data_IF_871594956693
#
_entry.id   IF_871594956693
#
_cell.length_a   1.000
_cell.length_b   1.000
_cell.length_c   1.000
_cell.angle_alpha   90.00
_cell.angle_beta   90.00
_cell.angle_gamma   90.00
#
_symmetry.space_group_name_H-M   'P 1'
#
loop_
_entity.id
_entity.type
_entity.pdbx_description
1 polymer ?
#
# COMPACT_ATOMS: atom_id res chain seq x y z
N UNK A 1 -0.97 -6.53 -19.85
CA UNK A 1 0.26 -6.12 -19.16
C UNK A 1 0.60 -4.29 -19.25
N UNK A 2 0.14 -3.95 -20.20
CA UNK A 2 0.00 -1.75 -20.33
C UNK A 2 -0.92 -1.50 -19.25
N UNK A 3 -2.18 -1.89 -19.24
CA UNK A 3 -2.77 -1.68 -17.90
C UNK A 3 -2.04 -1.96 -16.33
N UNK A 4 -0.85 -2.70 -16.47
CA UNK A 4 -1.07 -2.93 -14.76
C UNK A 4 0.50 -1.92 -14.62
N UNK A 5 0.69 -1.95 -15.41
CA UNK A 5 2.14 -0.89 -15.68
C UNK A 5 2.19 0.53 -15.55
N UNK A 6 0.98 0.96 -15.88
CA UNK A 6 0.66 2.40 -15.93
C UNK A 6 0.56 2.70 -14.78
N UNK A 7 0.10 2.23 -13.61
CA UNK A 7 -0.66 2.49 -12.26
C UNK A 7 0.80 2.89 -11.61
N UNK A 8 1.65 1.57 -11.99
CA UNK A 8 2.57 1.69 -11.26
C UNK A 8 4.09 2.81 -11.55
N UNK A 9 4.08 3.02 -12.39
CA UNK A 9 4.84 3.94 -13.32
C UNK A 9 3.95 5.27 -12.31
N UNK A 10 2.45 5.63 -12.60
CA UNK A 10 1.78 6.75 -12.08
C UNK A 10 2.27 6.93 -10.76
N UNK A 11 2.45 6.00 -9.46
CA UNK A 11 2.72 6.09 -8.18
C UNK A 11 4.25 6.58 -8.19
N UNK A 12 5.09 5.89 -9.08
CA UNK A 12 6.82 6.32 -9.32
C UNK A 12 6.47 8.05 -9.52
N UNK A 13 5.62 8.44 -10.48
CA UNK A 13 5.66 9.77 -10.51
C UNK A 13 4.77 10.70 -9.62
N UNK A 14 4.10 10.63 -8.96
CA UNK A 14 3.36 11.59 -8.04
C UNK A 14 4.20 11.44 -6.34
N UNK A 15 4.82 10.17 -6.76
CA UNK A 15 5.90 9.99 -5.58
C UNK A 15 7.35 11.17 -5.64
N UNK A 16 7.25 11.94 -6.87
CA UNK A 16 8.66 12.98 -6.85
C UNK A 16 8.30 14.48 -7.28
N UNK A 17 6.86 14.61 -7.23
CA UNK A 17 6.23 16.03 -7.49
C UNK A 17 6.35 16.80 -6.81
N UNK A 18 6.97 16.45 -5.32
CA UNK A 18 7.38 17.34 -4.18
C UNK A 18 8.24 16.95 -3.15
N UNK A 19 9.49 17.52 -3.53
CA UNK A 19 10.22 17.35 -2.87
C UNK A 19 11.66 18.01 -2.43
N UNK A 20 11.70 18.35 -1.40
CA UNK A 20 13.06 18.70 -0.67
C UNK A 20 14.55 17.76 -1.10
N UNK A 21 15.36 18.80 -1.25
CA UNK A 21 17.20 18.65 -1.23
C UNK A 21 17.55 17.79 -0.47
N UNK A 22 17.61 16.22 -0.92
CA UNK A 22 18.61 15.69 0.03
C UNK A 22 19.59 14.51 -0.99
N UNK A 23 20.72 14.98 -1.29
CA UNK A 23 21.49 14.43 -2.56
C UNK A 23 20.90 13.38 -3.60
N UNK A 24 20.01 13.70 -4.70
CA UNK A 24 19.91 13.05 -5.56
C UNK A 24 18.44 13.09 -5.74
N UNK A 25 18.02 14.36 -6.56
CA UNK A 25 16.32 14.49 -7.30
C UNK A 25 15.91 12.97 -7.74
N UNK A 26 14.93 12.71 -6.89
CA UNK A 26 14.54 11.31 -8.60
C UNK A 26 13.51 12.03 -9.00
N UNK A 27 13.77 11.66 -10.59
CA UNK A 27 13.14 12.06 -11.94
C UNK A 27 11.77 12.00 -11.80
N UNK A 28 11.61 13.26 -12.64
CA UNK A 28 9.78 13.54 -12.43
C UNK A 28 9.75 13.46 -13.87
N UNK A 29 8.48 12.21 -14.07
CA UNK A 29 7.95 12.08 -15.36
C UNK A 29 6.74 12.57 -15.67
N UNK A 30 6.23 13.16 -16.39
CA UNK A 30 4.79 13.10 -17.37
C UNK A 30 4.25 12.02 -18.13
N UNK A 31 3.05 12.14 -18.53
CA UNK A 31 2.40 10.82 -18.69
C UNK A 31 2.69 10.19 -20.55
N UNK A 32 3.66 11.34 -21.20
CA UNK A 32 3.92 11.34 -22.70
C UNK A 32 5.74 10.72 -22.29
N UNK A 33 6.00 10.81 -21.23
CA UNK A 33 7.36 9.90 -20.34
C UNK A 33 7.10 8.94 -20.01
N UNK A 34 6.00 8.45 -19.39
CA UNK A 34 5.56 7.39 -19.21
C UNK A 34 5.05 5.90 -20.50
N UNK A 35 4.86 6.33 -21.34
CA UNK A 35 4.28 5.63 -22.10
C UNK A 35 5.42 5.67 -23.26
N UNK A 36 6.35 6.65 -23.06
CA UNK A 36 8.26 6.33 -23.72
C UNK A 36 8.53 5.33 -22.79
N UNK A 37 8.88 5.49 -21.65
CA UNK A 37 9.38 4.43 -21.01
C UNK A 37 8.80 3.29 -20.82
N UNK A 38 7.78 3.19 -20.87
CA UNK A 38 6.84 1.70 -21.13
C UNK A 38 7.39 1.22 -22.40
N UNK A 39 7.57 1.73 -23.29
CA UNK A 39 8.22 1.27 -24.89
C UNK A 39 9.02 0.39 -24.32
N UNK A 40 10.30 1.14 -24.23
CA UNK A 40 11.37 0.81 -23.46
C UNK A 40 11.62 -0.27 -23.27
N UNK A 41 10.46 -0.74 -22.03
CA UNK A 41 11.24 -1.77 -21.53
C UNK A 41 10.88 -3.28 -21.96
N UNK A 42 12.14 -4.04 -21.36
CA UNK A 42 11.48 -5.67 -21.85
C UNK A 42 10.85 -6.15 -21.29
N UNK A 43 10.21 -7.41 -21.85
CA UNK A 43 9.00 -8.08 -20.86
C UNK A 43 9.85 -8.39 -19.95
N UNK A 44 10.63 -9.23 -19.88
CA UNK A 44 11.05 -9.12 -18.40
C UNK A 44 11.51 -7.87 -17.32
N UNK A 45 11.45 -6.77 -17.61
CA UNK A 45 11.48 -5.66 -16.67
C UNK A 45 10.36 -5.32 -16.39
N UNK A 46 8.94 -5.37 -17.18
CA UNK A 46 7.59 -5.35 -17.39
C UNK A 46 7.52 -6.19 -16.13
N UNK A 47 7.77 -7.62 -16.48
CA UNK A 47 7.16 -8.42 -15.10
C UNK A 47 7.85 -8.34 -13.88
N UNK A 48 8.91 -7.73 -13.90
CA UNK A 48 10.25 -7.28 -12.60
C UNK A 48 8.62 -6.13 -12.31
N UNK A 49 8.48 -5.09 -12.62
CA UNK A 49 7.95 -3.69 -11.95
C UNK A 49 6.56 -4.75 -11.22
N UNK A 50 6.18 -5.64 -11.67
CA UNK A 50 4.96 -6.18 -11.14
C UNK A 50 4.91 -7.03 -9.94
N UNK A 51 6.52 -7.54 -9.68
CA UNK A 51 6.56 -7.96 -8.83
C UNK A 51 7.98 -7.69 -7.57
N UNK A 52 7.04 -7.53 -6.74
CA UNK A 52 8.45 -6.71 -5.72
C UNK A 52 9.36 -7.62 -5.17
N UNK A 53 10.31 -7.33 -4.12
CA UNK A 53 11.19 -7.86 -3.52
C UNK A 53 11.27 -7.45 -1.76
N UNK A 54 11.35 -8.62 -1.24
CA UNK A 54 11.32 -8.56 0.33
C UNK A 54 12.28 -7.97 0.80
N UNK A 55 11.69 -7.15 1.86
CA UNK A 55 12.92 -6.11 2.70
C UNK A 55 13.91 -6.74 3.52
N UNK A 56 14.77 -6.31 3.92
CA UNK A 56 16.20 -6.41 4.47
C UNK A 56 16.33 -5.91 6.07
N UNK A 57 16.69 -6.14 7.27
CA UNK A 57 17.53 -6.18 7.88
C UNK A 57 18.60 -5.12 8.20
N UNK A 58 19.62 -5.36 6.67
CA UNK A 58 20.79 -4.81 6.49
C UNK A 58 20.26 -3.86 5.31
N UNK A 59 20.62 -2.36 5.64
CA UNK A 59 19.99 -1.42 4.44
C UNK A 59 21.32 -1.79 3.88
N UNK A 60 20.99 -1.79 2.19
CA UNK A 60 22.25 -1.70 1.07
C UNK A 60 21.51 -0.04 0.22
N UNK A 61 22.46 0.61 -0.85
CA UNK A 61 22.49 1.46 -1.12
C UNK A 61 21.33 1.99 -1.72
N UNK A 62 20.06 1.55 -1.84
CA UNK A 62 18.91 1.87 -1.91
C UNK A 62 17.66 1.03 -1.40
N UNK A 63 17.87 0.60 -0.11
CA UNK A 63 16.92 -0.23 0.39
C UNK A 63 16.98 0.37 1.98
N UNK A 64 15.79 0.39 2.90
CA UNK A 64 15.65 1.03 4.05
C UNK A 64 15.55 0.02 4.90
N UNK A 65 16.07 -0.30 5.99
CA UNK A 65 16.93 -1.36 6.50
C UNK A 65 15.95 -1.48 7.40
N UNK A 66 14.99 -2.97 7.55
CA UNK A 66 13.51 -2.70 8.17
C UNK A 66 12.84 -2.47 7.64
N UNK A 67 12.48 -2.04 6.11
CA UNK A 67 11.48 -1.95 5.52
C UNK A 67 10.93 -3.13 4.85
N UNK A 68 9.29 -3.15 4.59
CA UNK A 68 8.75 -4.45 4.39
C UNK A 68 8.58 -4.73 3.42
N UNK A 69 9.39 -4.44 2.13
CA UNK A 69 9.76 -4.58 0.82
C UNK A 69 10.07 -3.67 0.50
N UNK A 70 10.52 -3.86 -0.84
CA UNK A 70 10.96 -2.79 -2.10
C UNK A 70 10.31 -3.26 -3.73
N UNK A 71 10.51 -1.80 -4.43
CA UNK A 71 10.32 -2.51 -5.92
C UNK A 71 11.79 -2.68 -6.69
N UNK A 72 11.70 -3.44 -7.63
CA UNK A 72 12.80 -3.87 -8.66
C UNK A 72 13.19 -2.36 -9.41
N UNK A 73 14.53 -2.12 -9.29
CA UNK A 73 14.97 -0.61 -9.76
C UNK A 73 15.52 -1.04 -11.41
N UNK A 74 15.41 -0.32 -12.08
CA UNK A 74 15.60 -0.25 -13.32
C UNK A 74 16.60 0.69 -13.78
N UNK A 75 18.09 0.67 -13.52
CA UNK A 75 18.87 1.23 -13.58
C UNK A 75 19.04 2.00 -15.28
N UNK A 76 18.87 1.17 -16.24
CA UNK A 76 19.05 1.64 -17.33
C UNK A 76 18.17 2.40 -18.07
N UNK A 77 16.95 2.81 -16.96
CA UNK A 77 16.11 4.07 -17.96
C UNK A 77 15.69 4.89 -16.23
N UNK A 78 16.39 4.65 -15.49
CA UNK A 78 16.64 5.52 -14.07
C UNK A 78 15.26 5.38 -13.62
N UNK A 79 14.57 4.15 -13.43
CA UNK A 79 12.86 3.98 -12.72
C UNK A 79 13.97 3.35 -11.21
N UNK A 80 14.19 4.38 -10.43
CA UNK A 80 14.12 4.10 -8.54
C UNK A 80 13.28 2.78 -8.34
N UNK A 81 14.09 2.16 -6.61
CA UNK A 81 13.38 1.64 -5.89
C UNK A 81 12.41 2.05 -5.28
N UNK A 82 11.23 1.57 -4.62
CA UNK A 82 10.16 2.59 -4.23
C UNK A 82 10.67 1.80 -2.53
N UNK A 83 10.59 2.38 -1.47
CA UNK A 83 10.67 1.44 -0.56
C UNK A 83 9.33 1.55 0.44
N UNK A 84 8.81 0.38 1.13
CA UNK A 84 7.30 0.17 1.63
C UNK A 84 7.58 -0.10 2.76
N UNK A 85 7.37 0.68 3.78
CA UNK A 85 7.72 0.17 5.71
C UNK A 85 5.94 -0.04 6.01
N UNK A 86 5.80 -0.70 7.21
CA UNK A 86 4.99 -1.04 8.13
C UNK A 86 4.89 0.16 8.80
N UNK A 87 3.52 0.71 9.58
CA UNK A 87 3.31 2.29 10.33
C UNK A 87 1.86 2.02 10.93
N UNK A 88 1.42 1.14 11.06
CA UNK A 88 0.07 1.43 11.43
C UNK A 88 -0.24 2.40 13.13
N UNK A 89 1.09 2.44 13.51
CA UNK A 89 1.14 3.41 15.09
C UNK A 89 2.37 3.30 14.91
N UNK A 90 3.09 4.25 13.82
CA UNK A 90 4.12 4.98 13.41
C UNK A 90 5.39 4.00 12.45
N UNK A 91 6.05 4.55 12.06
CA UNK A 91 7.00 3.84 11.09
C UNK A 91 8.06 3.05 11.47
N UNK A 92 8.09 1.21 10.84
CA UNK A 92 8.83 0.03 11.25
C UNK A 92 9.80 0.52 10.60
N UNK A 93 11.15 0.44 10.94
CA UNK A 93 12.17 0.42 10.58
C UNK A 93 13.05 -0.36 11.04
N UNK A 94 14.51 -1.25 10.81
CA UNK A 94 15.41 -1.07 11.67
C UNK A 94 16.14 0.10 12.37
N UNK A 95 16.64 0.32 13.86
CA UNK A 95 16.60 1.27 14.14
C UNK A 95 18.11 1.64 14.41
N UNK A 96 18.84 0.90 13.66
CA UNK A 96 20.72 1.19 13.57
C UNK A 96 20.09 1.55 11.98
N UNK A 97 21.20 2.99 11.44
CA UNK A 97 21.42 3.19 10.29
C UNK A 97 22.57 2.82 9.73
N UNK A 98 22.85 2.49 8.84
CA UNK A 98 23.94 2.42 8.09
C UNK A 98 25.14 4.07 8.50
N UNK A 99 26.20 3.63 8.51
CA UNK A 99 27.05 5.03 8.95
C UNK A 99 26.68 6.30 10.23
N UNK A 100 25.47 5.87 10.94
CA UNK A 100 24.74 6.51 11.94
C UNK A 100 26.06 6.08 13.33
N UNK A 101 26.76 6.74 13.85
CA UNK A 101 27.52 5.68 15.32
C UNK A 101 26.20 6.15 16.52
N UNK A 102 24.57 6.17 16.46
CA UNK A 102 23.66 6.26 17.19
C UNK A 102 22.54 5.35 16.93
N UNK A 103 21.52 4.78 17.30
CA UNK A 103 20.38 4.38 17.50
C UNK A 103 19.53 5.42 16.82
N UNK A 104 18.86 5.03 15.88
CA UNK A 104 17.74 6.42 15.19
C UNK A 104 16.49 5.16 15.70
N UNK A 105 15.22 6.10 16.36
CA UNK A 105 14.07 5.62 16.71
C UNK A 105 13.19 6.14 16.28
N UNK A 106 11.99 5.56 15.53
CA UNK A 106 10.79 5.97 15.25
C UNK A 106 9.68 6.28 16.34
N UNK A 107 9.26 7.15 16.04
CA UNK A 107 7.64 7.76 17.06
C UNK A 107 6.80 6.33 17.70
N UNK A 108 6.21 5.94 18.43
CA UNK A 108 5.13 4.60 19.01
C UNK A 108 3.96 5.78 18.99
N UNK A 109 3.24 5.97 17.97
CA UNK A 109 2.25 6.89 18.14
C UNK A 109 1.06 5.90 18.89
N UNK A 110 -0.33 6.51 19.55
CA UNK A 110 -1.33 5.93 19.81
C UNK A 110 -2.02 5.20 19.34
N UNK A 111 -2.48 4.11 19.30
CA UNK A 111 -3.11 3.04 18.72
C UNK A 111 -4.36 3.87 17.66
N UNK A 112 -4.56 3.69 16.63
CA UNK A 112 -6.06 4.34 15.57
C UNK A 112 -6.70 4.17 16.29
N UNK A 113 -7.21 3.04 17.25
CA UNK A 113 -8.53 3.02 18.02
C UNK A 113 -8.30 3.96 19.10
N UNK A 114 -7.64 4.71 19.70
CA UNK A 114 -7.64 5.61 20.62
C UNK A 114 -7.35 6.91 20.05
N UNK A 115 -6.74 6.73 18.76
CA UNK A 115 -7.04 8.30 18.09
C UNK A 115 -8.43 8.78 17.08
N UNK A 116 -9.24 7.48 16.85
CA UNK A 116 -10.38 7.52 16.72
C UNK A 116 -11.47 8.41 17.68
N UNK A 117 -11.09 7.59 18.95
CA UNK A 117 -11.80 7.98 20.29
C UNK A 117 -12.05 9.80 20.37
N UNK A 118 -11.09 10.20 19.86
CA UNK A 118 -10.60 11.34 19.57
C UNK A 118 -11.67 12.78 18.79
N UNK A 119 -12.62 11.50 18.23
CA UNK A 119 -13.42 11.98 16.84
C UNK A 119 -13.09 13.09 16.16
N UNK A 120 -12.10 13.60 15.71
CA UNK A 120 -11.05 14.69 15.50
C UNK A 120 -10.07 14.67 14.48
N UNK A 121 -10.26 14.70 13.62
CA UNK A 121 -9.87 14.69 11.95
C UNK A 121 -8.72 15.41 12.04
N UNK A 122 -8.47 16.61 12.93
CA UNK A 122 -7.14 17.40 12.56
C UNK A 122 -6.26 16.68 13.36
N UNK A 123 -6.79 16.01 14.77
CA UNK A 123 -5.67 15.31 15.07
C UNK A 123 -5.11 14.01 14.21
N UNK A 124 -5.73 13.31 13.88
CA UNK A 124 -5.68 12.39 12.48
C UNK A 124 -4.67 12.91 11.54
N UNK A 125 -4.60 14.01 10.95
CA UNK A 125 -4.24 14.65 9.95
C UNK A 125 -2.74 14.94 10.78
N UNK A 126 -2.75 15.56 11.88
CA UNK A 126 -1.58 15.82 12.75
C UNK A 126 -0.32 14.99 12.70
N UNK A 127 -1.16 13.42 13.33
CA UNK A 127 -0.72 12.31 13.27
C UNK A 127 0.04 11.74 11.87
N UNK A 128 -0.40 12.02 11.29
CA UNK A 128 -0.44 11.50 9.60
C UNK A 128 1.01 12.56 9.02
N UNK A 129 1.07 13.33 9.38
CA UNK A 129 2.11 14.62 8.76
C UNK A 129 3.53 14.00 9.66
N UNK A 130 3.34 13.98 11.24
CA UNK A 130 4.18 13.39 11.77
C UNK A 130 4.93 12.17 11.36
N UNK A 131 3.99 10.63 10.98
CA UNK A 131 4.43 9.73 10.06
C UNK A 131 5.23 9.79 8.69
N UNK A 132 4.43 11.06 8.72
CA UNK A 132 5.27 11.42 7.05
C UNK A 132 6.71 11.99 7.18
N UNK A 133 6.79 12.91 8.11
CA UNK A 133 8.08 13.51 8.14
C UNK A 133 9.30 12.09 8.37
N UNK A 134 8.59 11.67 9.80
CA UNK A 134 9.87 10.65 10.10
C UNK A 134 10.05 9.47 8.65
N UNK A 135 9.00 9.02 7.92
CA UNK A 135 9.11 8.15 7.05
C UNK A 135 10.10 8.82 5.32
N UNK A 136 9.91 10.25 5.63
CA UNK A 136 11.17 11.15 5.07
C UNK A 136 12.57 11.11 5.21
N UNK A 137 11.93 11.14 6.78
CA UNK A 137 13.52 11.64 7.22
C UNK A 137 14.53 10.07 7.37
N UNK A 138 14.05 8.95 7.07
CA UNK A 138 14.26 7.59 6.92
C UNK A 138 14.24 7.31 5.49
N UNK A 139 13.77 7.90 4.29
CA UNK A 139 13.87 7.42 2.77
C UNK A 139 12.67 6.06 2.93
N UNK A 140 11.65 6.09 3.12
CA UNK A 140 11.03 5.51 3.24
C UNK A 140 9.73 6.18 2.35
N UNK A 141 9.39 5.36 0.99
CA UNK A 141 8.30 5.98 -0.16
C UNK A 141 7.60 6.16 0.52
N UNK A 142 6.86 4.58 1.12
CA UNK A 142 5.48 4.71 1.27
C UNK A 142 5.20 4.39 2.52
N UNK A 143 4.11 4.46 3.49
CA UNK A 143 4.14 3.63 4.79
C UNK A 143 2.89 3.31 4.26
N UNK A 144 2.41 1.87 5.17
CA UNK A 144 1.88 0.63 4.94
C UNK A 144 0.35 1.01 5.49
N UNK A 145 -0.22 2.03 6.02
CA UNK A 145 -1.31 2.41 6.89
C UNK A 145 -2.03 3.78 6.38
N UNK A 146 -3.28 3.77 6.40
CA UNK A 146 -3.88 3.27 7.58
C UNK A 146 -4.68 1.93 7.54
N UNK A 147 -4.71 1.26 7.99
CA UNK A 147 -5.95 -0.30 7.94
C UNK A 147 -7.08 0.74 9.13
N UNK A 148 -8.25 -0.10 7.87
CA UNK A 148 -9.75 0.26 8.27
C UNK A 148 -10.82 -0.08 8.30
N UNK A 149 -10.67 -1.70 8.42
CA UNK A 149 -11.68 -2.61 8.79
C UNK A 149 -12.24 -2.78 9.74
N UNK A 150 -13.65 -2.61 9.79
CA UNK A 150 -14.13 -2.47 11.03
C UNK A 150 -13.72 -3.10 12.01
N UNK A 151 -14.50 -3.08 13.23
CA UNK A 151 -13.83 -3.78 14.99
C UNK A 151 -15.37 -4.41 14.91
N UNK A 152 -15.24 -5.42 14.10
CA UNK A 152 -16.42 -6.49 13.91
C UNK A 152 -16.27 -7.53 15.39
N UNK A 153 -15.57 -7.89 15.79
CA UNK A 153 -15.08 -8.55 16.92
C UNK A 153 -14.15 -8.20 17.61
N UNK A 154 -14.24 -8.10 19.25
CA UNK A 154 -13.55 -7.52 20.12
C UNK A 154 -12.30 -8.61 20.02
N UNK A 155 -12.16 -9.47 19.60
CA UNK A 155 -10.98 -10.69 19.87
C UNK A 155 -10.27 -10.52 18.85
N UNK A 156 -10.71 -9.60 17.40
CA UNK A 156 -9.56 -9.50 16.42
C UNK A 156 -8.39 -9.27 16.97
N UNK A 157 -7.53 -9.90 16.92
CA UNK A 157 -6.20 -9.48 17.03
C UNK A 157 -5.27 -8.43 16.22
N UNK A 158 -6.22 -7.60 15.18
CA UNK A 158 -5.43 -6.58 14.49
C UNK A 158 -6.43 -5.13 15.06
N UNK A 159 -7.24 -5.41 15.79
CA UNK A 159 -7.99 -4.16 15.96
C UNK A 159 -7.59 -3.26 16.10
N UNK A 160 -5.78 -3.31 17.27
CA UNK A 160 -5.35 -1.85 17.98
C UNK A 160 -4.61 -1.34 16.65
N UNK A 161 -4.72 -1.57 14.96
CA UNK A 161 -4.09 -0.92 14.21
C UNK A 161 -5.54 -0.40 13.19
N UNK A 162 -6.80 -0.54 13.51
CA UNK A 162 -8.33 -0.40 12.62
C UNK A 162 -8.87 0.73 14.07
N UNK A 163 -9.76 1.70 13.36
CA UNK A 163 -10.24 3.01 14.07
C UNK A 163 -11.24 2.30 14.60
N UNK A 164 -12.37 2.65 14.03
CA UNK A 164 -13.73 1.51 14.57
C UNK A 164 -14.97 0.54 14.23
N UNK A 165 -15.76 0.44 14.81
CA UNK A 165 -16.49 -0.52 14.05
C UNK A 165 -17.32 -0.09 13.32
N UNK A 166 -17.70 1.63 13.06
CA UNK A 166 -18.33 1.84 12.86
C UNK A 166 -17.19 2.83 11.19
N UNK A 167 -18.28 2.30 10.00
CA UNK A 167 -17.62 2.52 8.84
C UNK A 167 -17.73 4.08 8.43
N UNK A 168 -18.18 4.64 8.92
CA UNK A 168 -18.12 6.35 8.45
C UNK A 168 -17.06 6.96 9.22
N UNK A 169 -16.81 6.75 10.55
CA UNK A 169 -15.82 7.31 11.20
C UNK A 169 -14.48 6.79 11.10
N UNK A 170 -14.10 5.33 10.66
CA UNK A 170 -13.37 5.12 10.26
C UNK A 170 -12.70 5.70 9.38
N UNK A 171 -13.88 5.79 7.91
CA UNK A 171 -13.41 6.48 7.03
C UNK A 171 -13.13 7.93 6.74
N UNK A 172 -13.19 9.26 7.50
CA UNK A 172 -13.13 9.86 7.69
C UNK A 172 -12.04 10.61 8.51
N UNK A 173 -11.98 9.65 9.44
CA UNK A 173 -10.35 9.50 10.04
C UNK A 173 -9.03 8.78 9.41
N UNK A 174 -9.66 7.74 8.91
CA UNK A 174 -8.80 7.07 7.70
C UNK A 174 -8.02 8.50 6.80
N UNK A 175 -9.16 8.78 6.11
CA UNK A 175 -8.76 9.89 5.11
C UNK A 175 -8.36 11.27 5.42
N UNK A 176 -8.14 11.35 6.68
CA UNK A 176 -7.48 12.72 7.42
C UNK A 176 -6.36 12.20 7.19
N UNK A 177 -5.96 10.90 8.15
CA UNK A 177 -4.40 10.25 8.28
C UNK A 177 -3.75 10.06 6.79
N UNK A 178 -4.42 9.99 6.05
CA UNK A 178 -3.57 9.53 4.47
C UNK A 178 -3.38 11.05 4.38
N UNK A 179 -4.67 12.09 4.09
CA UNK A 179 -4.01 13.25 3.44
C UNK A 179 -2.43 14.06 4.15
N UNK A 180 -2.58 13.74 6.01
CA UNK A 180 -1.57 14.13 6.63
C UNK A 180 0.08 13.34 6.35
N UNK A 181 -0.25 11.94 5.76
CA UNK A 181 0.98 11.75 5.41
C UNK A 181 1.34 12.00 3.91
N UNK A 182 0.63 12.03 3.14
CA UNK A 182 0.97 12.88 1.51
C UNK A 182 1.24 13.74 1.34
N UNK A 183 1.01 15.00 2.65
CA UNK A 183 1.00 16.37 2.77
C UNK A 183 2.69 16.62 2.75
N UNK A 184 3.21 14.93 3.04
CA UNK A 184 5.01 15.28 3.07
C UNK A 184 5.68 15.03 1.58
N UNK A 185 4.74 14.27 1.10
CA UNK A 185 5.28 13.71 -0.16
C UNK A 185 5.45 12.09 0.08
N UNK A 186 4.90 11.91 1.01
CA UNK A 186 4.92 10.23 1.45
C UNK A 186 3.72 9.39 0.68
N UNK A 187 3.72 8.09 0.37
CA UNK A 187 2.67 7.29 -0.15
C UNK A 187 2.04 7.04 1.09
N UNK A 188 0.52 7.23 1.76
CA UNK A 188 -0.04 6.18 1.92
C UNK A 188 -0.33 4.97 1.40
N UNK A 189 -0.63 3.58 2.16
CA UNK A 189 -1.25 2.19 1.93
C UNK A 189 -2.60 1.92 2.26
N UNK A 190 -3.55 2.39 2.42
CA UNK A 190 -5.26 1.99 1.97
C UNK A 190 -5.19 0.49 2.55
N UNK A 191 -5.61 -0.08 3.93
CA UNK A 191 -5.78 -1.14 3.31
C UNK A 191 -6.33 -1.77 5.29
N UNK A 192 -7.24 -3.00 4.80
CA UNK A 192 -6.68 -4.14 3.93
C UNK A 192 -7.90 -4.23 3.29
N UNK A 193 -8.04 -4.34 1.89
CA UNK A 193 -9.50 -4.19 0.78
C UNK A 193 -10.10 -5.76 0.74
N UNK A 194 -10.77 -5.86 1.19
CA UNK A 194 -11.39 -5.73 2.25
C UNK A 194 -12.22 -7.36 3.13
N UNK A 195 -12.25 -6.15 4.19
CA UNK A 195 -13.08 -7.70 5.31
C UNK A 195 -12.10 -8.64 5.78
N UNK A 196 -11.14 -7.76 5.80
CA UNK A 196 -10.32 -8.62 6.84
C UNK A 196 -10.29 -8.38 8.75
N UNK A 197 -11.30 -8.93 9.41
CA UNK A 197 -11.77 -8.83 10.18
C UNK A 197 -11.45 -9.88 10.92
N UNK A 198 -10.99 -10.84 11.00
CA UNK A 198 -10.39 -11.87 11.49
C UNK A 198 -9.15 -12.54 11.35
N UNK A 199 -8.73 -13.09 12.11
CA UNK A 199 -7.04 -13.49 12.01
C UNK A 199 -6.79 -15.03 12.44
N UNK A 200 -7.55 -15.54 13.08
CA UNK A 200 -7.29 -16.97 12.60
C UNK A 200 -7.99 -17.54 11.76
N UNK A 201 -7.26 -18.35 11.16
CA UNK A 201 -7.21 -18.55 9.71
C UNK A 201 -7.01 -17.64 8.85
N UNK A 202 -6.71 -16.40 8.64
CA UNK A 202 -6.81 -15.46 7.90
C UNK A 202 -6.41 -15.84 6.28
N UNK A 203 -5.39 -16.38 6.19
CA UNK A 203 -5.10 -17.11 4.44
C UNK A 203 -5.89 -17.74 4.55
N UNK A 204 -6.92 -18.64 4.89
CA UNK A 204 -7.81 -19.82 4.15
C UNK A 204 -9.50 -18.70 4.63
N UNK A 205 -9.76 -17.75 5.59
CA UNK A 205 -10.81 -17.98 5.84
C UNK A 205 -11.49 -17.29 4.33
N UNK A 206 -12.94 -17.67 4.58
CA UNK A 206 -14.16 -17.07 3.44
C UNK A 206 -14.86 -16.49 4.31
N UNK A 207 -14.65 -15.13 4.08
CA UNK A 207 -16.23 -14.18 4.64
C UNK A 207 -17.24 -14.17 3.84
N UNK A 208 -18.41 -14.92 4.54
CA UNK A 208 -19.67 -14.59 4.32
C UNK A 208 -20.37 -13.98 4.24
N UNK A 209 -20.85 -12.88 3.59
CA UNK A 209 -21.23 -11.45 3.53
C UNK A 209 -22.06 -11.32 2.17
N UNK A 210 -23.22 -10.62 2.56
CA UNK A 210 -23.80 -10.17 1.87
C UNK A 210 -23.56 -8.99 0.92
N UNK A 211 -24.40 -9.10 -0.10
CA UNK A 211 -23.76 -8.08 -0.89
C UNK A 211 -24.39 -6.46 -0.36
N UNK A 212 -25.86 -6.40 0.00
CA UNK A 212 -25.84 -5.18 1.01
C UNK A 212 -24.66 -4.66 2.01
N UNK A 213 -24.30 -5.93 2.45
CA UNK A 213 -23.37 -5.93 3.92
C UNK A 213 -22.09 -5.15 3.38
N UNK A 214 -21.47 -5.73 2.11
CA UNK A 214 -20.44 -5.51 1.60
C UNK A 214 -20.64 -4.09 1.31
N UNK A 215 -21.48 -3.46 0.71
CA UNK A 215 -21.55 -2.06 0.28
C UNK A 215 -21.67 -1.33 1.22
N UNK A 216 -22.88 -1.52 2.30
CA UNK A 216 -22.87 -0.47 2.85
C UNK A 216 -21.93 -0.65 4.41
N UNK A 217 -21.24 -1.60 4.46
CA UNK A 217 -20.43 -1.33 5.38
C UNK A 217 -18.92 -1.73 5.28
N UNK A 218 -18.61 -2.94 4.69
CA UNK A 218 -17.31 -3.55 4.31
C UNK A 218 -16.45 -2.35 3.32
N UNK A 219 -17.10 -1.81 2.51
CA UNK A 219 -16.74 -1.02 1.50
C UNK A 219 -16.82 0.44 1.59
N UNK A 220 -18.03 0.88 2.58
CA UNK A 220 -17.95 2.46 2.95
C UNK A 220 -16.93 3.08 3.33
N UNK A 221 -15.98 3.00 4.64
CA UNK A 221 -14.99 3.00 5.34
C UNK A 221 -13.66 3.45 4.15
N UNK A 222 -13.74 2.32 3.01
CA UNK A 222 -12.70 2.60 1.95
C UNK A 222 -13.12 3.62 0.76
N UNK A 223 -14.34 3.41 0.43
CA UNK A 223 -15.47 4.57 -0.44
C UNK A 223 -14.90 5.63 -0.35
N UNK A 224 -15.03 6.27 1.54
CA UNK A 224 -14.93 7.38 1.84
C UNK A 224 -13.35 8.10 1.87
N UNK A 225 -12.23 6.84 2.06
CA UNK A 225 -10.99 6.75 2.09
C UNK A 225 -10.83 7.60 1.00
N UNK A 226 -11.03 7.13 0.02
CA UNK A 226 -10.68 6.89 -1.55
C UNK A 226 -10.86 8.48 -2.31
N UNK A 227 -12.23 8.40 -2.05
CA UNK A 227 -12.99 9.95 -2.27
C UNK A 227 -12.28 10.80 -1.52
N UNK A 228 -11.93 11.14 -0.64
CA UNK A 228 -11.68 12.16 0.09
C UNK A 228 -9.56 12.57 0.87
N UNK A 229 -8.95 11.72 -0.24
CA UNK A 229 -7.65 11.59 0.39
C UNK A 229 -6.60 10.89 -0.94
N UNK A 230 -7.41 10.16 -1.88
CA UNK A 230 -6.49 9.60 -3.30
C UNK A 230 -5.39 8.62 -2.37
N UNK A 231 -5.41 7.87 -1.58
CA UNK A 231 -4.26 7.57 -1.20
C UNK A 231 -3.01 6.81 -2.73
N UNK A 232 -2.09 6.74 -2.46
CA UNK A 232 -1.08 6.37 -3.59
C UNK A 232 -0.93 4.49 -3.91
N UNK A 233 -1.94 3.84 -2.64
CA UNK A 233 -1.84 2.63 -2.77
C UNK A 233 -3.09 2.31 -1.88
N UNK A 234 -3.83 0.64 -2.37
CA UNK A 234 -4.36 0.14 -1.85
C UNK A 234 -3.87 -1.12 -1.94
N UNK A 235 -3.91 -1.73 -0.67
CA UNK A 235 -3.39 -3.14 -0.21
C UNK A 235 -4.40 -4.14 -0.14
N UNK A 236 -4.93 -5.23 -1.29
CA UNK A 236 -5.41 -6.36 -0.78
C UNK A 236 -5.69 -7.01 0.61
N UNK A 237 -6.62 -7.92 0.90
CA UNK A 237 -6.44 -8.85 2.02
C UNK A 237 -6.31 -9.99 2.08
N UNK A 238 -6.34 -10.43 3.31
CA UNK A 238 -5.72 -12.08 2.82
C UNK A 238 -6.68 -12.89 2.81
N UNK A 239 -7.76 -12.74 3.26
CA UNK A 239 -9.07 -13.45 3.30
C UNK A 239 -9.56 -13.63 1.42
N UNK A 240 -10.77 -14.56 1.97
CA UNK A 240 -11.62 -14.51 0.49
C UNK A 240 -12.86 -14.13 0.93
N UNK A 241 -13.59 -13.72 -0.21
CA UNK A 241 -14.81 -13.65 -0.34
C UNK A 241 -16.03 -14.14 -1.39
N UNK A 242 -17.04 -15.02 -0.69
CA UNK A 242 -17.75 -15.80 -1.98
C UNK A 242 -16.49 -16.93 -2.11
N UNK A 243 -15.74 -17.54 -2.22
CA UNK A 243 -14.93 -18.37 -2.09
C UNK A 243 -13.44 -17.66 -3.20
N UNK A 244 -13.79 -16.91 -3.42
CA UNK A 244 -12.51 -15.88 -4.49
C UNK A 244 -11.84 -15.17 -3.47
N UNK A 245 -10.48 -14.90 -3.52
CA UNK A 245 -9.00 -14.19 -3.03
C UNK A 245 -9.60 -12.41 -2.76
N UNK A 246 -9.42 -11.64 -2.03
CA UNK A 246 -9.90 -10.63 -2.31
C UNK A 246 -8.61 -9.84 -3.57
N UNK A 247 -7.60 -10.69 -3.25
CA UNK A 247 -6.41 -9.61 -4.43
C UNK A 247 -6.30 -10.54 -5.42
N UNK A 248 -7.64 -11.27 -5.63
CA UNK A 248 -7.32 -11.82 -7.28
C UNK A 248 -9.23 -11.66 -7.61
N UNK A 249 -9.79 -10.47 -7.26
CA UNK A 249 -11.47 -10.57 -7.41
C UNK A 249 -11.27 -9.52 -8.01
N UNK A 250 -12.15 -9.84 -9.86
CA UNK A 250 -12.11 -8.21 -10.42
C UNK A 250 -13.70 -7.56 -10.28
N UNK A 251 -14.58 -8.17 -9.19
CA UNK A 251 -15.45 -7.39 -8.88
C UNK A 251 -14.90 -6.24 -8.04
N UNK A 252 -14.25 -6.76 -7.13
CA UNK A 252 -13.47 -5.97 -5.99
C UNK A 252 -12.96 -4.58 -6.48
N UNK A 253 -11.84 -5.15 -7.49
CA UNK A 253 -10.36 -4.59 -8.18
C UNK A 253 -10.82 -4.32 -9.17
N UNK A 254 -11.57 -4.41 -10.43
CA UNK A 254 -11.55 -3.67 -10.98
C UNK A 254 -13.10 -2.75 -11.32
N UNK A 255 -13.35 -3.57 -11.42
CA UNK A 255 -15.88 -2.82 -11.11
C UNK A 255 -15.67 -1.83 -10.08
N UNK A 256 -15.15 -2.07 -8.44
CA UNK A 256 -15.67 -1.36 -7.78
C UNK A 256 -14.63 -0.61 -7.54
N UNK A 257 -13.53 -0.44 -7.91
CA UNK A 257 -12.40 0.46 -7.46
C UNK A 257 -12.07 1.39 -8.14
N UNK A 258 -11.91 0.33 -9.25
CA UNK A 258 -11.43 0.84 -10.37
C UNK A 258 -12.32 1.55 -11.60
N UNK A 259 -13.40 1.28 -11.40
CA UNK A 259 -14.05 1.71 -12.44
C UNK A 259 -15.77 2.69 -11.58
N UNK A 260 -16.14 2.02 -10.57
CA UNK A 260 -17.01 2.86 -9.95
C UNK A 260 -16.54 4.09 -9.34
N UNK A 261 -15.40 3.69 -8.70
CA UNK A 261 -14.62 4.68 -7.26
C UNK A 261 -13.69 5.52 -8.32
N UNK A 262 -13.05 5.14 -9.29
CA UNK A 262 -12.33 6.13 -10.66
C UNK A 262 -10.87 5.67 -9.86
N UNK A 263 -10.54 5.38 -9.05
CA UNK A 263 -9.01 4.90 -8.12
C UNK A 263 -8.10 4.90 -9.10
N UNK A 264 -7.24 5.19 -9.44
CA UNK A 264 -6.15 5.65 -9.82
C UNK A 264 -4.81 4.95 -9.75
N UNK A 265 -4.52 5.10 -8.27
CA UNK A 265 -3.52 4.43 -7.11
C UNK A 265 -2.99 3.07 -7.67
N UNK A 266 -1.56 2.85 -6.68
CA UNK A 266 -1.59 1.70 -7.10
C UNK A 266 -2.10 0.00 -6.42
N UNK A 267 -2.76 -0.68 -7.28
CA UNK A 267 -2.93 -1.88 -6.09
C UNK A 267 -1.89 -3.22 -5.73
N UNK A 268 -1.97 -3.02 -4.05
CA UNK A 268 -0.53 -3.81 -3.75
C UNK A 268 -1.52 -4.85 -3.17
N UNK A 269 -0.65 -6.17 -3.49
CA UNK A 269 -0.95 -7.54 -2.16
C UNK A 269 -0.51 -7.15 -0.79
N UNK A 270 -1.19 -7.94 0.16
CA UNK A 270 -0.97 -8.00 1.83
C UNK A 270 0.14 -9.23 1.47
N UNK A 271 1.07 -9.47 2.41
CA UNK A 271 2.18 -9.88 2.34
C UNK A 271 2.25 -11.30 2.57
N UNK A 272 3.27 -12.52 1.94
CA UNK A 272 3.95 -13.37 2.87
C UNK A 272 3.12 -14.83 2.03
N UNK A 273 2.32 -14.54 1.19
CA UNK A 273 0.77 -15.51 0.87
C UNK A 273 1.31 -15.33 -1.11
N UNK A 274 2.13 -16.33 -1.57
CA UNK A 274 1.94 -17.16 -2.81
C UNK A 274 0.35 -16.62 -3.39
N UNK A 275 0.26 -16.42 -4.73
CA UNK A 275 -1.46 -16.75 -4.73
C UNK A 275 -1.01 -17.22 -6.46
N UNK A 276 -1.81 -17.14 -6.98
CA UNK A 276 -1.92 -17.15 -8.62
C UNK A 276 -1.39 -16.58 -8.83
N UNK A 277 -0.79 -16.49 -10.05
CA UNK A 277 0.24 -15.10 -10.29
C UNK A 277 -0.98 -14.31 -11.27
N UNK A 278 -1.31 -15.07 -12.33
CA UNK A 278 -2.23 -14.78 -13.43
C UNK A 278 -3.65 -14.48 -12.69
N UNK A 279 -3.76 -15.21 -12.07
CA UNK A 279 -5.26 -14.59 -11.33
C UNK A 279 -5.36 -13.52 -10.59
N UNK A 280 -4.16 -12.88 -9.90
CA UNK A 280 -3.89 -11.97 -9.31
C UNK A 280 -3.94 -10.65 -10.03
N UNK A 281 -3.22 -10.91 -11.31
CA UNK A 281 -3.18 -9.66 -12.18
C UNK A 281 -4.31 -9.63 -13.20
N UNK A 282 -4.76 -10.97 -13.22
CA UNK A 282 -6.16 -11.03 -14.17
C UNK A 282 -7.07 -10.11 -13.19
N UNK A 283 -7.35 -10.30 -11.63
CA UNK A 283 -8.68 -9.82 -10.54
C UNK A 283 -8.02 -8.32 -10.56
N UNK A 284 -6.78 -7.64 -10.97
CA UNK A 284 -6.51 -6.49 -11.21
C UNK A 284 -5.46 -5.75 -10.01
N UNK A 285 -4.87 -6.83 -9.31
CA UNK A 285 -3.54 -6.63 -8.50
C UNK A 285 -2.73 -5.83 -9.48
N UNK A 286 -1.91 -4.74 -9.23
CA UNK A 286 -0.59 -4.31 -9.73
C UNK A 286 0.45 -4.55 -9.54
N UNK A 287 1.14 -4.78 -8.25
CA UNK A 287 2.32 -5.26 -7.05
C UNK A 287 1.86 -6.42 -7.03
N UNK A 288 2.36 -7.52 -6.55
CA UNK A 288 2.64 -8.05 -5.99
C UNK A 288 3.74 -8.47 -4.86
N UNK A 289 3.83 -7.94 -3.36
CA UNK A 289 4.63 -7.95 -2.63
C UNK A 289 4.44 -9.11 -1.31
N UNK A 290 5.61 -9.65 -0.69
CA UNK A 290 7.11 -8.90 -1.19
C UNK A 290 7.39 -9.82 -2.85
N UNK A 291 6.68 -10.55 -3.57
CA UNK A 291 6.70 -11.18 -4.55
C UNK A 291 7.98 -12.04 -4.24
N UNK A 292 7.93 -13.10 -5.43
CA UNK A 292 8.78 -14.09 -5.75
C UNK A 292 9.70 -14.40 -7.21
N UNK A 293 11.08 -14.01 -7.41
CA UNK A 293 11.64 -14.19 -8.25
C UNK A 293 11.01 -14.84 -9.40
N UNK A 294 10.48 -16.35 -9.37
CA UNK A 294 9.42 -17.01 -10.00
C UNK A 294 8.70 -16.45 -10.52
N UNK A 295 7.30 -15.70 -9.92
CA UNK A 295 6.11 -15.38 -9.99
C UNK A 295 7.07 -14.14 -11.50
N UNK A 296 8.01 -13.42 -11.58
CA UNK A 296 8.24 -12.78 -12.57
C UNK A 296 8.43 -13.56 -13.83
N UNK A 297 9.43 -14.91 -13.47
CA UNK A 297 9.15 -15.68 -14.89
C UNK A 297 7.63 -16.45 -15.02
N UNK A 298 6.35 -16.85 -14.57
CA UNK A 298 5.35 -17.15 -14.78
C UNK A 298 4.84 -16.17 -15.59
N UNK A 299 4.72 -14.79 -15.32
CA UNK A 299 4.46 -13.43 -15.76
C UNK A 299 4.71 -13.52 -17.75
N UNK A 300 5.98 -13.79 -17.68
CA UNK A 300 6.85 -13.77 -18.97
C UNK A 300 6.30 -15.10 -19.78
N UNK A 301 6.13 -16.48 -18.92
CA UNK A 301 5.47 -17.59 -19.71
C UNK A 301 4.15 -17.20 -20.28
N UNK A 302 3.47 -16.54 -19.57
CA UNK A 302 1.89 -16.83 -19.59
C UNK A 302 1.70 -15.35 -20.59
N UNK A 303 2.56 -14.58 -21.21
CA UNK A 303 2.38 -13.36 -22.97
C UNK A 303 2.90 -14.28 -23.68
#
# INVERSE_FOLDING_TARGET
MHKAIIPLLYVLIFSVSNLFAGNGSKPHYNDKDINHIVSQLTLEQKARLLVGCPGSDKGVSHIVAGSAGYTFPIDSLDIPSINLADGPVGVRITPVLPNKPYTSYCTCFPSTTTLAATWNKDIARLEGNAIGDEALAYGVDIVLTPGINIMRNPLCGRNFEYFSEDPYLSGIMGAAMINGIQDKGIGASLKHFIANNQQTGKLYNDARISQRAIREIYLKGFEICIKNSDPWTVMGSYNKIGGQYTQANPELLRTILRNEWNYNGLIVTDWYKKRDTADQLNGGTDLMMPGEPAQAREIVEAV
#
